data_IF_497623420715
#
_entry.id   IF_497623420715
#
_cell.length_a   1.000
_cell.length_b   1.000
_cell.length_c   1.000
_cell.angle_alpha   90.00
_cell.angle_beta   90.00
_cell.angle_gamma   90.00
#
_symmetry.space_group_name_H-M   'P 1'
#
loop_
_entity.id
_entity.type
_entity.pdbx_description
1 polymer ?
#
# COMPACT_ATOMS: atom_id res chain seq x y z
N UNK A 1 -18.74 -10.82 -23.69
CA UNK A 1 -17.77 -11.84 -24.29
C UNK A 1 -17.16 -10.90 -25.72
N UNK A 2 -15.77 -10.26 -25.49
CA UNK A 2 -14.98 -9.63 -26.25
C UNK A 2 -13.91 -10.18 -25.91
N UNK A 3 -13.41 -11.73 -26.96
CA UNK A 3 -12.16 -12.19 -27.59
C UNK A 3 -11.37 -10.92 -27.92
N UNK A 4 -9.59 -10.33 -26.66
CA UNK A 4 -8.90 -9.85 -27.76
C UNK A 4 -8.48 -10.47 -28.71
N UNK A 5 -8.38 -8.90 -29.56
CA UNK A 5 -7.27 -10.25 -31.13
C UNK A 5 -6.01 -9.68 -30.59
N UNK A 6 -5.61 -10.39 -29.80
CA UNK A 6 -4.19 -10.64 -29.61
C UNK A 6 -3.39 -11.88 -30.26
N UNK A 7 -4.18 -12.71 -31.01
CA UNK A 7 -3.70 -14.11 -31.97
C UNK A 7 -3.92 -13.67 -33.50
N UNK A 8 -3.78 -12.82 -34.04
CA UNK A 8 -3.96 -12.43 -35.19
C UNK A 8 -2.67 -12.02 -35.88
N UNK A 9 -1.70 -11.21 -34.92
CA UNK A 9 -0.42 -11.13 -35.60
C UNK A 9 0.73 -12.05 -34.18
N UNK A 10 1.23 -13.32 -35.87
CA UNK A 10 1.84 -14.31 -35.12
C UNK A 10 3.09 -13.60 -34.33
N UNK A 11 3.16 -13.04 -34.18
CA UNK A 11 5.07 -12.37 -33.33
C UNK A 11 5.17 -12.97 -32.07
N UNK A 12 5.59 -14.11 -32.13
CA UNK A 12 6.51 -14.92 -30.85
C UNK A 12 7.29 -13.64 -30.58
N UNK A 13 7.12 -13.07 -29.18
CA UNK A 13 7.86 -12.31 -28.63
C UNK A 13 9.66 -13.50 -28.79
N UNK A 14 10.50 -13.11 -29.24
CA UNK A 14 11.47 -13.70 -29.26
C UNK A 14 12.24 -13.40 -27.66
N UNK A 15 12.05 -15.01 -26.90
CA UNK A 15 12.82 -15.46 -25.96
C UNK A 15 13.63 -14.35 -24.98
N UNK A 16 12.61 -13.62 -24.14
CA UNK A 16 13.78 -12.32 -23.17
C UNK A 16 14.29 -13.27 -22.50
N UNK A 17 15.62 -13.44 -22.73
CA UNK A 17 17.23 -13.46 -22.14
C UNK A 17 16.62 -12.41 -20.63
N UNK A 18 16.76 -12.91 -19.74
CA UNK A 18 16.81 -11.61 -18.74
C UNK A 18 17.96 -10.50 -18.86
N UNK A 19 17.73 -8.99 -18.62
CA UNK A 19 18.68 -7.88 -19.27
C UNK A 19 19.70 -8.43 -18.33
N UNK A 20 21.37 -8.19 -18.74
CA UNK A 20 22.28 -8.47 -18.24
C UNK A 20 22.52 -7.70 -16.82
N UNK A 21 22.89 -8.35 -15.95
CA UNK A 21 23.52 -7.58 -15.06
C UNK A 21 24.20 -6.79 -14.75
N UNK A 22 23.94 -5.46 -13.66
CA UNK A 22 24.53 -4.35 -13.99
C UNK A 22 26.22 -4.31 -14.04
N UNK A 23 26.70 -5.74 -12.96
CA UNK A 23 28.23 -5.68 -12.73
C UNK A 23 28.81 -6.47 -14.19
N UNK A 24 27.77 -6.62 -15.01
CA UNK A 24 27.99 -7.18 -16.53
C UNK A 24 28.71 -6.03 -17.46
N UNK A 25 27.10 -5.22 -17.16
CA UNK A 25 27.20 -4.03 -18.27
C UNK A 25 28.52 -3.08 -17.77
N UNK A 26 28.89 -3.15 -16.73
CA UNK A 26 30.06 -2.32 -16.20
C UNK A 26 31.30 -2.65 -16.16
N UNK A 27 31.70 -4.10 -16.26
CA UNK A 27 33.06 -4.98 -16.88
C UNK A 27 33.26 -4.56 -18.59
N UNK A 28 32.22 -4.87 -19.22
CA UNK A 28 31.73 -4.32 -20.70
C UNK A 28 32.30 -3.09 -20.92
N UNK A 29 31.71 -2.20 -20.47
CA UNK A 29 31.76 -1.20 -20.37
C UNK A 29 33.69 -0.52 -20.67
N UNK A 30 34.07 -1.54 -19.45
CA UNK A 30 35.50 -1.09 -19.19
C UNK A 30 36.52 -1.89 -19.53
N UNK A 31 35.96 -3.05 -20.99
CA UNK A 31 37.04 -3.80 -21.34
C UNK A 31 37.06 -3.16 -22.75
N UNK A 32 38.49 -3.21 -22.87
CA UNK A 32 38.90 -2.75 -24.56
C UNK A 32 38.61 -3.97 -25.24
N UNK A 33 39.21 -3.72 -26.82
CA UNK A 33 38.58 -4.57 -27.66
C UNK A 33 39.71 -5.83 -27.87
N UNK A 34 40.84 -5.42 -27.06
CA UNK A 34 41.98 -6.45 -26.90
C UNK A 34 41.33 -7.32 -25.94
N UNK A 35 40.32 -7.08 -25.06
CA UNK A 35 40.24 -7.85 -23.76
C UNK A 35 40.90 -7.37 -22.43
N UNK A 36 41.47 -6.13 -22.66
CA UNK A 36 41.68 -6.36 -21.42
C UNK A 36 41.28 -5.31 -20.79
N UNK A 37 41.41 -4.88 -19.57
CA UNK A 37 40.62 -3.58 -18.80
C UNK A 37 41.48 -2.42 -19.22
N UNK A 38 40.43 -1.47 -18.80
CA UNK A 38 40.57 -0.18 -19.05
C UNK A 38 41.86 0.95 -18.36
N UNK A 39 41.44 0.34 -16.66
CA UNK A 39 43.05 1.25 -15.78
C UNK A 39 43.10 -0.91 -15.17
N UNK A 40 43.95 -0.09 -13.90
CA UNK A 40 45.00 -1.68 -12.87
C UNK A 40 43.15 -1.44 -12.05
N UNK A 41 43.15 -0.05 -11.42
CA UNK A 41 41.70 -0.40 -10.66
C UNK A 41 40.93 -0.71 -10.84
N UNK A 42 39.90 -0.59 -12.75
CA UNK A 42 38.99 -1.63 -13.06
C UNK A 42 39.44 -2.75 -13.05
N UNK A 43 40.48 -3.40 -13.26
CA UNK A 43 40.98 -5.22 -13.09
C UNK A 43 40.94 -5.13 -11.62
N UNK A 44 41.29 -4.74 -10.79
CA UNK A 44 40.99 -5.22 -9.61
C UNK A 44 39.37 -4.85 -8.70
N UNK A 45 38.39 -4.06 -9.65
CA UNK A 45 37.15 -4.29 -8.89
C UNK A 45 36.76 -5.25 -10.08
N UNK A 46 37.14 -5.49 -11.01
CA UNK A 46 36.40 -7.14 -11.99
C UNK A 46 36.92 -8.31 -11.06
N UNK A 47 38.29 -8.66 -10.41
CA UNK A 47 38.12 -9.20 -9.70
C UNK A 47 37.33 -9.72 -8.20
N UNK A 48 37.22 -8.25 -7.37
CA UNK A 48 36.14 -8.32 -6.53
C UNK A 48 34.50 -8.74 -7.04
N UNK A 49 34.32 -7.94 -8.56
CA UNK A 49 32.83 -8.67 -8.85
C UNK A 49 33.26 -10.26 -8.59
N UNK A 50 34.15 -11.10 -9.43
CA UNK A 50 34.08 -12.27 -9.95
C UNK A 50 33.92 -13.40 -8.42
N UNK A 51 34.36 -12.83 -7.15
CA UNK A 51 35.22 -13.14 -6.32
C UNK A 51 32.98 -13.49 -5.04
N UNK A 52 32.39 -12.28 -5.61
CA UNK A 52 31.18 -11.86 -5.21
C UNK A 52 29.84 -12.15 -6.06
N UNK A 53 30.46 -12.26 -7.29
CA UNK A 53 29.62 -13.50 -7.98
C UNK A 53 30.09 -14.90 -7.41
N UNK A 54 31.04 -15.34 -7.03
CA UNK A 54 30.93 -16.95 -6.87
C UNK A 54 30.71 -17.09 -5.22
N UNK A 55 30.43 -15.92 -4.33
CA UNK A 55 29.96 -16.31 -3.05
C UNK A 55 28.07 -15.92 -3.72
N UNK A 56 27.68 -15.28 -4.08
CA UNK A 56 26.54 -14.95 -4.70
C UNK A 56 25.56 -16.35 -5.26
N UNK A 57 26.56 -17.17 -5.66
CA UNK A 57 26.27 -18.80 -6.42
C UNK A 57 26.65 -19.56 -5.38
N UNK A 58 26.97 -19.88 -5.08
CA UNK A 58 26.80 -20.30 -3.26
C UNK A 58 26.13 -20.20 -1.91
N UNK A 59 25.45 -19.33 -2.45
CA UNK A 59 24.38 -19.07 -1.42
C UNK A 59 24.79 -18.33 -0.15
N UNK A 60 26.14 -17.48 -0.37
CA UNK A 60 26.80 -17.05 0.61
C UNK A 60 25.99 -15.39 0.80
N UNK A 61 26.01 -14.72 -0.66
CA UNK A 61 26.19 -13.28 -0.59
C UNK A 61 24.42 -13.49 -1.19
N UNK A 62 23.65 -12.06 -0.94
CA UNK A 62 22.25 -12.10 -1.06
C UNK A 62 22.54 -10.59 -1.31
N UNK A 63 22.37 -10.10 -2.72
CA UNK A 63 22.49 -8.64 -3.64
C UNK A 63 21.04 -7.97 -2.31
N UNK A 64 21.21 -7.23 -1.67
CA UNK A 64 19.89 -6.05 -0.53
C UNK A 64 19.92 -4.97 -0.97
N UNK A 65 19.01 -4.52 -1.87
CA UNK A 65 18.35 -3.18 -2.20
C UNK A 65 19.49 -2.48 -3.13
N UNK A 66 20.48 -1.88 -2.95
CA UNK A 66 21.35 -0.74 -2.89
C UNK A 66 22.94 -1.01 -2.74
N UNK A 67 22.76 -2.36 -1.84
CA UNK A 67 24.29 -3.12 -2.06
C UNK A 67 24.13 -4.48 -2.75
N UNK A 68 24.58 -3.54 -4.13
CA UNK A 68 24.37 -5.03 -5.16
C UNK A 68 25.68 -4.89 -5.35
N UNK A 69 26.18 -6.44 -6.50
CA UNK A 69 27.87 -6.74 -6.15
C UNK A 69 28.68 -5.73 -6.92
N UNK A 70 28.33 -5.10 -7.37
CA UNK A 70 28.79 -3.71 -8.06
C UNK A 70 28.95 -2.72 -7.18
N UNK A 71 28.31 -2.31 -6.23
CA UNK A 71 28.27 -1.29 -5.36
C UNK A 71 29.21 -1.85 -3.97
N UNK A 72 29.50 -3.05 -3.85
CA UNK A 72 30.07 -3.50 -3.05
C UNK A 72 31.41 -3.73 -3.52
N UNK A 73 31.86 -4.26 -4.56
CA UNK A 73 33.07 -4.05 -5.50
C UNK A 73 33.92 -2.94 -5.19
N UNK A 74 33.06 -1.72 -5.62
CA UNK A 74 33.96 -0.67 -5.48
C UNK A 74 34.10 0.12 -4.63
N UNK A 75 33.47 -0.96 -3.29
CA UNK A 75 33.44 -0.10 -1.41
C UNK A 75 33.35 1.39 -1.26
N UNK A 76 32.98 2.22 -2.25
CA UNK A 76 32.24 3.25 -2.43
C UNK A 76 30.77 3.04 -1.81
N UNK A 77 30.50 3.91 -0.62
CA UNK A 77 28.42 3.55 -0.32
C UNK A 77 28.61 5.13 -1.64
N UNK A 78 27.20 4.26 -2.69
CA UNK A 78 26.69 5.78 -3.37
C UNK A 78 26.71 6.98 -2.85
N UNK A 79 27.70 7.96 -3.51
CA UNK A 79 27.95 8.78 -3.31
C UNK A 79 26.87 9.84 -2.91
N UNK A 80 26.30 10.68 -1.92
CA UNK A 80 25.27 11.39 -1.96
C UNK A 80 25.24 12.82 -2.69
N UNK A 81 24.77 12.37 -3.60
CA UNK A 81 24.67 13.42 -4.96
C UNK A 81 24.98 15.30 -4.27
N UNK A 82 25.79 15.86 -5.00
CA UNK A 82 26.52 16.97 -5.07
C UNK A 82 24.88 17.66 -5.55
N UNK A 83 25.18 19.26 -5.00
CA UNK A 83 23.59 20.23 -5.47
C UNK A 83 24.54 20.46 -7.04
N UNK A 84 24.15 19.93 -8.27
CA UNK A 84 24.79 21.15 -9.39
C UNK A 84 24.79 22.72 -9.49
N UNK A 85 25.10 23.36 -10.14
CA UNK A 85 25.51 24.61 -10.25
C UNK A 85 26.24 25.14 -8.75
N UNK A 86 26.48 24.64 -7.51
CA UNK A 86 26.99 25.44 -6.17
C UNK A 86 28.27 25.17 -6.03
N UNK A 87 29.22 24.54 -6.74
CA UNK A 87 30.44 24.30 -6.74
C UNK A 87 31.04 23.31 -5.96
N UNK A 88 32.14 21.83 -6.52
CA UNK A 88 31.47 20.39 -6.22
C UNK A 88 31.98 20.26 -4.94
N UNK A 89 31.82 20.04 -3.99
CA UNK A 89 31.55 19.36 -2.85
C UNK A 89 29.99 19.40 -1.45
N UNK A 90 29.15 20.57 -2.03
CA UNK A 90 28.18 20.71 -1.02
C UNK A 90 27.29 19.57 -1.20
N UNK A 91 26.78 18.88 0.13
CA UNK A 91 25.64 18.06 -0.09
C UNK A 91 24.34 18.47 -0.47
N UNK A 92 23.48 17.59 -0.77
CA UNK A 92 21.99 17.97 -0.60
C UNK A 92 21.34 18.47 0.38
N UNK A 93 21.86 18.21 1.50
CA UNK A 93 21.87 18.21 3.01
C UNK A 93 22.33 19.39 3.56
N UNK A 94 23.56 19.92 3.07
CA UNK A 94 24.26 21.04 2.89
C UNK A 94 23.10 22.29 2.73
N UNK A 95 23.04 22.05 1.87
CA UNK A 95 22.70 23.08 0.43
C UNK A 95 21.13 23.35 1.11
N UNK A 96 20.20 22.61 0.91
CA UNK A 96 18.84 22.66 1.18
C UNK A 96 18.20 22.15 2.93
N UNK A 97 19.49 21.85 3.60
CA UNK A 97 19.45 21.71 5.15
C UNK A 97 18.66 20.27 5.17
N UNK A 98 18.35 20.00 6.68
CA UNK A 98 17.85 18.94 7.23
C UNK A 98 16.60 18.62 6.43
N UNK A 99 15.86 17.60 5.36
CA UNK A 99 14.93 17.51 5.60
C UNK A 99 13.71 17.65 6.40
N UNK A 100 12.72 18.17 6.58
CA UNK A 100 11.79 18.56 7.21
C UNK A 100 11.03 17.31 7.38
N UNK A 101 10.97 16.50 8.77
CA UNK A 101 10.56 15.51 8.63
C UNK A 101 8.73 15.89 9.09
N UNK A 102 7.99 16.31 8.20
CA UNK A 102 6.80 16.24 8.71
C UNK A 102 6.05 14.75 8.83
N UNK A 103 7.15 14.09 9.86
CA UNK A 103 6.41 13.45 11.32
C UNK A 103 5.25 14.66 11.93
N UNK A 104 4.50 15.30 10.91
CA UNK A 104 3.35 15.71 12.18
C UNK A 104 2.97 13.97 12.58
N UNK A 105 3.77 13.56 13.36
CA UNK A 105 3.46 13.28 14.83
C UNK A 105 2.34 14.14 15.35
N UNK A 106 1.34 13.87 15.09
CA UNK A 106 -0.17 14.28 15.83
C UNK A 106 0.14 14.59 16.82
N UNK A 107 0.40 15.24 17.78
CA UNK A 107 0.73 15.79 19.23
C UNK A 107 -0.17 14.48 19.64
N UNK A 108 0.24 13.66 20.65
CA UNK A 108 0.13 12.93 21.63
C UNK A 108 -1.50 13.12 22.08
N UNK A 109 -2.14 14.60 22.14
CA UNK A 109 -3.12 15.22 22.21
C UNK A 109 -4.09 15.19 21.07
N UNK A 110 -3.11 15.53 20.27
CA UNK A 110 -4.16 15.41 18.68
C UNK A 110 -4.91 13.89 18.60
N UNK A 111 -4.01 13.11 18.96
CA UNK A 111 -4.17 11.66 18.98
C UNK A 111 -5.48 11.25 19.56
N UNK A 112 -5.55 11.92 21.09
CA UNK A 112 -6.05 11.23 21.72
C UNK A 112 -7.57 12.44 21.43
N UNK A 113 -7.78 13.63 21.11
CA UNK A 113 -8.74 13.80 20.60
C UNK A 113 -9.50 13.25 19.50
N UNK A 114 -8.71 12.74 18.59
CA UNK A 114 -9.46 12.11 17.36
C UNK A 114 -9.96 10.66 18.23
N UNK A 115 -9.03 10.27 19.12
CA UNK A 115 -9.83 8.72 19.53
C UNK A 115 -11.48 9.22 20.51
N UNK A 116 -11.57 10.23 21.18
CA UNK A 116 -11.90 10.68 22.26
C UNK A 116 -14.21 11.03 20.77
N UNK A 117 -13.02 11.58 19.75
CA UNK A 117 -14.22 12.32 18.42
C UNK A 117 -14.63 10.93 18.65
N UNK A 118 -14.51 9.60 17.87
CA UNK A 118 -14.63 8.44 17.20
C UNK A 118 -15.52 8.03 18.20
N UNK A 119 -15.48 7.69 19.99
CA UNK A 119 -15.95 7.36 20.65
C UNK A 119 -17.12 7.82 20.91
N UNK A 120 -17.50 9.15 21.14
CA UNK A 120 -18.19 10.18 20.99
C UNK A 120 -19.63 9.53 20.16
N UNK A 121 -19.09 9.38 18.59
CA UNK A 121 -19.65 9.36 17.34
C UNK A 121 -19.84 7.59 17.66
N UNK A 122 -19.49 7.13 17.50
CA UNK A 122 -20.17 5.45 17.68
C UNK A 122 -20.98 5.51 19.16
N UNK A 123 -20.85 5.91 19.89
CA UNK A 123 -22.11 5.83 21.47
C UNK A 123 -23.58 6.90 20.92
N UNK A 124 -23.29 7.88 19.99
CA UNK A 124 -24.19 8.30 19.16
C UNK A 124 -24.96 8.08 17.90
N UNK A 125 -24.12 6.99 17.06
CA UNK A 125 -24.79 6.20 16.24
C UNK A 125 -25.38 4.77 17.25
N UNK A 126 -24.93 4.52 18.27
CA UNK A 126 -25.40 3.04 18.82
C UNK A 126 -26.49 3.38 19.56
N UNK A 127 -26.77 4.95 20.62
CA UNK A 127 -28.06 5.14 21.01
C UNK A 127 -29.12 5.30 20.02
N UNK A 128 -28.99 6.28 18.95
CA UNK A 128 -30.27 6.23 17.44
C UNK A 128 -30.71 4.75 17.41
N UNK A 129 -29.89 3.89 17.29
CA UNK A 129 -29.74 2.68 16.49
C UNK A 129 -30.62 1.55 17.97
N UNK A 130 -30.41 2.27 18.97
CA UNK A 130 -31.44 1.48 19.99
C UNK A 130 -32.48 2.24 19.82
N UNK A 131 -32.84 3.21 20.14
CA UNK A 131 -34.23 3.95 20.14
C UNK A 131 -34.86 3.33 18.69
N UNK A 132 -34.64 3.63 17.68
CA UNK A 132 -34.74 3.05 16.27
C UNK A 132 -35.53 1.61 16.84
N UNK A 133 -34.66 0.63 17.59
CA UNK A 133 -35.17 -0.62 17.91
C UNK A 133 -35.99 -0.68 18.27
N UNK A 134 -36.14 0.05 19.90
CA UNK A 134 -36.89 -0.19 20.62
C UNK A 134 -38.53 0.68 20.05
N UNK A 135 -38.29 1.76 19.20
CA UNK A 135 -39.68 2.41 18.22
C UNK A 135 -40.39 1.14 17.34
N UNK A 136 -39.63 0.35 16.48
CA UNK A 136 -39.51 -0.82 15.87
C UNK A 136 -40.77 -1.95 16.81
N UNK A 137 -39.81 -2.28 17.97
CA UNK A 137 -41.10 -2.97 18.85
C UNK A 137 -41.78 -2.93 18.82
N UNK A 138 -42.16 -1.46 19.52
CA UNK A 138 -43.64 -0.85 19.97
C UNK A 138 -44.66 -0.63 18.86
N UNK A 139 -44.15 -0.74 17.45
CA UNK A 139 -44.79 -0.54 16.33
C UNK A 139 -45.72 -1.59 15.70
N UNK A 140 -44.41 -2.71 16.24
CA UNK A 140 -44.71 -4.34 15.81
C UNK A 140 -45.88 -5.05 16.78
N UNK A 141 -46.03 -4.28 18.40
CA UNK A 141 -46.78 -4.87 19.64
C UNK A 141 -47.61 -4.10 18.51
N UNK A 142 -47.83 -2.62 18.46
CA UNK A 142 -49.47 -2.04 18.35
C UNK A 142 -50.29 -2.55 17.17
N UNK A 143 -49.18 -3.03 15.96
CA UNK A 143 -50.06 -3.51 14.95
C UNK A 143 -50.61 -4.52 15.39
N UNK A 144 -49.97 -5.50 16.09
CA UNK A 144 -50.53 -7.52 16.28
C UNK A 144 -51.85 -6.66 17.67
N UNK A 145 -51.60 -5.99 18.34
CA UNK A 145 -52.85 -5.63 19.02
C UNK A 145 -54.45 -5.11 18.40
N UNK A 146 -53.68 -4.40 16.68
CA UNK A 146 -54.90 -3.69 16.04
C UNK A 146 -55.29 -5.23 15.12
N UNK A 147 -54.69 -6.13 15.05
CA UNK A 147 -54.95 -7.57 14.23
C UNK A 147 -55.47 -8.01 14.35
N UNK A 148 -55.49 -7.94 16.48
CA UNK A 148 -55.98 -9.10 17.45
C UNK A 148 -57.98 -8.42 17.58
N UNK A 149 -57.20 -7.09 17.80
CA UNK A 149 -59.06 -6.34 18.20
C UNK A 149 -59.67 -6.54 16.60
N UNK A 150 -58.73 -6.38 15.73
CA UNK A 150 -60.07 -6.51 14.45
C UNK A 150 -60.70 -7.84 14.19
N UNK A 151 -59.65 -9.07 14.51
CA UNK A 151 -60.76 -10.45 14.80
C UNK A 151 -61.65 -10.32 15.75
N UNK A 152 -61.24 -10.32 16.92
CA UNK A 152 -62.15 -10.04 18.03
C UNK A 152 -64.02 -9.11 17.47
N UNK A 153 -63.76 -8.53 16.55
CA UNK A 153 -64.67 -7.88 16.49
C UNK A 153 -65.67 -8.21 15.33
N UNK A 154 -64.79 -8.87 14.64
CA UNK A 154 -65.41 -9.98 13.11
C UNK A 154 -66.04 -11.30 13.77
N UNK A 155 -65.75 -11.37 14.61
CA UNK A 155 -66.80 -12.92 15.44
C UNK A 155 -67.81 -12.95 16.28
N UNK A 156 -67.80 -11.56 16.41
CA UNK A 156 -68.92 -10.83 17.40
C UNK A 156 -69.67 -9.78 16.81
N UNK A 157 -70.78 -10.53 15.88
CA UNK A 157 -71.67 -8.88 15.26
C UNK A 157 -72.73 -8.49 16.47
N UNK A 158 -73.02 -9.11 17.40
CA UNK A 158 -74.13 -8.70 18.57
C UNK A 158 -74.35 -7.52 19.16
N UNK A 159 -72.72 -6.51 19.79
CA UNK A 159 -72.85 -5.49 20.01
C UNK A 159 -72.67 -4.53 19.13
N UNK A 160 -73.38 -4.25 17.98
CA UNK A 160 -73.52 -2.93 17.35
C UNK A 160 -74.89 -2.51 17.32
N UNK A 161 -75.85 -2.66 18.26
CA UNK A 161 -77.75 -2.67 18.08
C UNK A 161 -78.07 -1.85 19.25
N UNK A 162 -76.94 -1.99 20.27
CA UNK A 162 -77.48 -1.16 21.19
C UNK A 162 -77.37 0.24 21.35
N UNK A 163 -76.69 1.06 20.50
CA UNK A 163 -76.55 2.33 20.46
C UNK A 163 -76.88 3.65 19.51
N UNK A 164 -78.14 2.44 19.20
CA UNK A 164 -78.94 3.88 17.79
C UNK A 164 -80.64 3.64 18.04
N UNK A 165 -80.79 3.20 19.52
CA UNK A 165 -82.67 3.37 20.22
C UNK A 165 -82.97 3.65 21.57
N UNK A 166 -83.29 5.13 21.67
CA UNK A 166 -83.29 5.58 22.66
C UNK A 166 -82.05 5.77 23.73
#
# INVERSE_FOLDING_TARGET
MRKSQAETLGLESPDLAPPPARYEMWKAARTKSNGQMTSQSAQQISQRIDKLVEQQTQGSHASQGRNDILTMAIGKLDHPGCVRAVGGTVGIKDYFGPKQRSTESLSQEALRKLELQMEEKLNERMTVMEQRFMEQQEIQKVLEEKLQSMTYQKDNPSLKIQQDVI
#
